data_IF_394112365922
#
_entry.id   IF_394112365922
#
_cell.length_a   1.000
_cell.length_b   1.000
_cell.length_c   1.000
_cell.angle_alpha   90.00
_cell.angle_beta   90.00
_cell.angle_gamma   90.00
#
_symmetry.space_group_name_H-M   'P 1'
#
loop_
_entity.id
_entity.type
_entity.pdbx_description
1 polymer ?
#
# COMPACT_ATOMS: atom_id res chain seq x y z
N UNK A 1 17.64 31.70 20.63
CA UNK A 1 16.47 32.07 21.33
C UNK A 1 15.11 31.93 20.63
N UNK A 2 14.32 31.13 20.63
CA UNK A 2 13.24 30.91 19.33
C UNK A 2 12.07 31.19 20.65
N UNK A 3 11.11 32.02 19.91
CA UNK A 3 9.96 32.72 20.68
C UNK A 3 8.95 31.41 21.14
N UNK A 4 7.73 31.65 21.41
CA UNK A 4 7.22 30.41 21.93
C UNK A 4 5.63 30.36 21.54
N UNK A 5 6.05 30.74 19.68
CA UNK A 5 4.95 31.29 19.48
C UNK A 5 4.03 29.89 18.39
N UNK A 6 5.07 28.69 18.22
CA UNK A 6 4.16 27.70 17.40
C UNK A 6 5.22 26.80 17.06
N UNK A 7 5.00 26.34 18.29
CA UNK A 7 5.76 24.50 18.73
C UNK A 7 4.93 23.73 17.55
N UNK A 8 5.05 22.47 16.94
CA UNK A 8 4.43 21.88 16.26
C UNK A 8 3.67 21.01 17.45
N UNK A 9 2.30 20.77 17.32
CA UNK A 9 1.16 19.44 18.13
C UNK A 9 1.97 18.75 18.80
N UNK A 10 2.86 17.84 18.13
CA UNK A 10 3.10 16.71 18.69
C UNK A 10 4.42 17.06 19.56
N UNK A 11 4.99 17.86 20.19
CA UNK A 11 6.01 18.22 21.00
C UNK A 11 5.21 19.01 22.10
N UNK A 12 4.26 19.21 21.95
CA UNK A 12 3.19 19.81 22.80
C UNK A 12 2.59 18.38 23.82
N UNK A 13 2.15 17.64 22.84
CA UNK A 13 1.61 16.36 23.33
C UNK A 13 2.57 15.47 24.24
N UNK A 14 3.88 15.48 23.94
CA UNK A 14 4.76 15.14 24.39
C UNK A 14 5.39 15.58 25.77
N UNK A 15 5.33 16.81 25.76
CA UNK A 15 5.83 17.83 27.14
C UNK A 15 4.43 17.65 28.38
N UNK A 16 3.43 17.71 27.88
CA UNK A 16 2.30 17.16 28.67
C UNK A 16 1.95 16.29 28.73
N UNK A 17 2.60 14.78 28.43
CA UNK A 17 2.69 13.55 28.66
C UNK A 17 4.23 12.97 29.71
N UNK A 18 4.92 14.05 29.40
CA UNK A 18 6.45 14.07 30.41
C UNK A 18 6.17 14.15 32.09
N UNK A 19 7.14 13.51 32.89
CA UNK A 19 6.75 14.14 34.26
C UNK A 19 6.96 15.10 34.24
N UNK A 20 6.39 16.09 34.95
CA UNK A 20 6.51 17.89 35.58
C UNK A 20 8.18 17.62 35.84
N UNK A 21 8.49 17.36 37.06
CA UNK A 21 9.74 17.23 37.81
C UNK A 21 11.23 16.87 36.93
N UNK A 22 10.67 15.82 35.51
CA UNK A 22 11.74 15.62 34.60
C UNK A 22 11.73 16.37 33.80
N UNK A 23 10.92 17.42 33.26
CA UNK A 23 10.68 18.03 32.29
C UNK A 23 11.21 19.47 32.65
N UNK A 24 11.02 19.84 34.02
CA UNK A 24 11.82 21.31 34.77
C UNK A 24 13.22 20.85 34.89
N UNK A 25 13.90 19.82 35.33
CA UNK A 25 15.25 18.85 34.85
C UNK A 25 16.05 18.76 33.63
N UNK A 26 15.37 18.83 32.57
CA UNK A 26 15.90 19.52 31.32
C UNK A 26 16.47 20.34 30.80
N UNK A 27 18.02 20.28 30.53
CA UNK A 27 18.47 21.52 30.10
C UNK A 27 18.15 22.09 28.77
N UNK A 28 18.12 23.01 28.22
CA UNK A 28 17.62 24.21 27.45
C UNK A 28 18.25 23.19 26.27
N UNK A 29 19.20 22.64 25.90
CA UNK A 29 20.24 21.87 25.00
C UNK A 29 19.80 20.47 24.97
N UNK A 30 19.21 20.04 25.87
CA UNK A 30 18.47 18.47 26.11
C UNK A 30 17.04 18.62 25.55
N UNK A 31 16.44 20.09 25.61
CA UNK A 31 15.15 20.36 25.11
C UNK A 31 15.12 20.56 23.86
N UNK A 32 16.15 21.25 23.43
CA UNK A 32 16.08 21.42 21.80
C UNK A 32 16.52 19.98 21.16
N UNK A 33 17.34 18.94 21.53
CA UNK A 33 17.79 17.34 20.90
C UNK A 33 16.45 17.26 21.01
N UNK A 34 15.55 16.98 22.13
CA UNK A 34 14.63 16.41 21.90
C UNK A 34 13.22 16.33 20.91
N UNK A 35 13.20 17.84 21.06
CA UNK A 35 12.39 18.61 20.24
C UNK A 35 12.71 18.18 18.41
N UNK A 36 14.13 18.23 18.19
CA UNK A 36 14.31 17.77 16.90
C UNK A 36 14.26 16.26 16.19
N UNK A 37 14.68 15.36 17.93
CA UNK A 37 14.45 14.05 16.99
C UNK A 37 12.81 14.05 17.03
N UNK A 38 11.90 14.47 17.98
CA UNK A 38 10.37 14.03 17.63
C UNK A 38 9.80 14.56 16.29
N UNK A 39 10.47 15.92 15.98
CA UNK A 39 10.12 16.26 15.00
C UNK A 39 10.90 15.57 13.62
N UNK A 40 11.95 15.00 13.06
CA UNK A 40 12.27 13.93 12.19
C UNK A 40 12.14 12.55 12.44
N UNK A 41 11.76 11.76 13.64
CA UNK A 41 10.82 10.84 13.68
C UNK A 41 8.85 10.87 13.12
N UNK A 42 8.65 12.16 13.69
CA UNK A 42 7.24 12.21 13.04
C UNK A 42 7.02 12.54 11.75
N UNK A 43 7.80 13.35 11.04
CA UNK A 43 7.82 13.25 9.64
C UNK A 43 7.94 12.44 8.81
N UNK A 44 8.97 11.32 9.31
CA UNK A 44 8.96 9.70 8.69
C UNK A 44 7.86 9.14 9.18
N UNK A 45 6.67 9.65 9.70
CA UNK A 45 5.73 8.67 10.25
C UNK A 45 4.58 9.45 9.35
N UNK A 46 4.64 10.54 8.55
CA UNK A 46 3.25 10.87 7.78
C UNK A 46 3.28 10.12 6.91
N UNK A 47 1.96 9.48 6.66
CA UNK A 47 1.69 8.71 5.55
C UNK A 47 0.34 9.81 4.81
N UNK A 48 0.68 9.71 3.21
CA UNK A 48 -0.30 10.97 2.47
C UNK A 48 -1.87 9.85 2.90
N UNK A 49 -1.75 8.84 2.92
CA UNK A 49 -2.91 8.07 2.98
C UNK A 49 -2.78 7.34 4.54
N UNK A 50 -3.27 6.59 5.72
CA UNK A 50 -3.35 6.07 6.67
C UNK A 50 -4.65 5.91 6.89
N UNK A 51 -5.10 4.31 6.50
CA UNK A 51 -6.42 3.94 6.71
C UNK A 51 -6.26 3.05 7.90
N UNK A 52 -6.44 2.68 9.15
CA UNK A 52 -6.59 1.68 9.99
C UNK A 52 -8.08 1.53 10.29
N UNK A 53 -8.68 0.24 10.02
CA UNK A 53 -9.70 -0.23 10.50
C UNK A 53 -9.48 -1.44 10.94
N UNK A 54 -10.90 -1.74 12.23
CA UNK A 54 -11.00 -2.80 13.14
C UNK A 54 -12.05 -3.06 12.91
N UNK A 55 -12.15 -4.73 12.57
CA UNK A 55 -13.66 -5.17 12.52
C UNK A 55 -13.59 -6.24 13.24
N UNK A 56 -14.95 -6.72 13.67
CA UNK A 56 -15.24 -7.76 14.60
C UNK A 56 -15.62 -9.25 13.63
N UNK A 57 -14.80 -10.30 13.52
CA UNK A 57 -15.15 -11.36 12.30
C UNK A 57 -14.71 -12.68 13.58
N UNK A 58 -16.06 -13.75 13.76
CA UNK A 58 -16.37 -14.80 14.35
C UNK A 58 -15.62 -14.68 15.68
N UNK A 59 -15.95 -13.76 16.99
CA UNK A 59 -15.88 -13.59 18.12
C UNK A 59 -14.39 -12.81 18.24
N UNK A 60 -13.74 -12.87 16.64
CA UNK A 60 -12.20 -11.74 17.56
C UNK A 60 -11.87 -10.53 16.47
N UNK A 61 -11.28 -9.73 17.32
CA UNK A 61 -11.09 -8.62 16.63
C UNK A 61 -9.83 -8.46 15.28
N UNK A 62 -10.23 -8.02 14.26
CA UNK A 62 -9.19 -7.85 12.88
C UNK A 62 -9.00 -6.47 12.98
N UNK A 63 -7.47 -6.59 12.85
CA UNK A 63 -7.17 -5.07 12.19
C UNK A 63 -6.71 -5.04 10.67
N UNK A 64 -6.90 -4.17 10.16
CA UNK A 64 -6.46 -3.75 8.70
C UNK A 64 -5.91 -2.88 9.03
N UNK A 65 -4.19 -2.45 8.40
CA UNK A 65 -4.00 -0.99 7.85
C UNK A 65 -3.66 -1.29 6.91
N UNK A 66 -3.45 0.31 6.02
CA UNK A 66 -3.47 0.26 4.89
C UNK A 66 -2.84 1.77 4.98
N UNK A 67 -1.59 1.68 4.27
CA UNK A 67 -0.40 3.12 4.67
C UNK A 67 0.22 3.21 3.53
N UNK A 68 0.11 4.24 2.42
CA UNK A 68 0.43 4.62 0.89
C UNK A 68 0.80 5.89 1.21
N UNK A 69 2.28 6.11 0.70
CA UNK A 69 2.91 7.50 1.05
C UNK A 69 4.18 7.05 0.12
N UNK A 70 4.59 8.29 -0.10
CA UNK A 70 6.42 8.15 -0.36
C UNK A 70 7.06 7.70 0.81
N UNK A 71 8.03 7.29 0.95
CA UNK A 71 9.22 7.02 1.91
C UNK A 71 10.05 7.99 2.33
N UNK A 72 9.94 8.39 3.52
CA UNK A 72 10.80 9.44 3.88
C UNK A 72 11.59 9.16 4.89
N UNK A 73 12.32 8.24 4.61
CA UNK A 73 12.90 7.41 6.02
C UNK A 73 14.55 7.52 5.55
N UNK A 74 15.35 8.02 6.50
CA UNK A 74 16.62 8.49 6.00
C UNK A 74 17.48 6.88 6.21
N UNK A 75 16.62 6.31 7.01
CA UNK A 75 17.18 4.54 7.08
C UNK A 75 16.51 3.61 6.17
N UNK A 76 17.06 2.99 4.98
CA UNK A 76 16.31 1.78 4.58
C UNK A 76 15.85 0.89 5.59
N UNK A 77 14.97 0.16 5.39
CA UNK A 77 14.37 -1.24 6.31
C UNK A 77 14.58 -1.66 5.52
N UNK A 78 15.47 -3.37 5.73
CA UNK A 78 15.42 -4.25 5.32
C UNK A 78 14.26 -4.85 4.58
N UNK A 79 13.92 -4.92 3.46
CA UNK A 79 12.82 -5.62 2.99
C UNK A 79 12.52 -6.65 3.43
N UNK A 80 11.31 -7.11 4.12
CA UNK A 80 11.17 -8.34 4.48
C UNK A 80 11.14 -9.52 3.03
N UNK A 81 12.04 -10.39 2.69
CA UNK A 81 12.19 -11.33 1.79
C UNK A 81 10.57 -11.57 0.88
N UNK A 82 9.69 -12.17 2.25
CA UNK A 82 8.65 -12.79 1.65
C UNK A 82 7.71 -11.25 1.26
N UNK A 83 7.70 -10.00 1.35
CA UNK A 83 6.73 -8.76 0.94
C UNK A 83 7.47 -8.65 -0.71
N UNK A 84 9.02 -9.22 -0.84
CA UNK A 84 9.08 -8.84 -2.04
C UNK A 84 8.66 -9.76 -3.05
N UNK A 85 8.41 -10.86 -2.46
CA UNK A 85 8.18 -12.33 -3.34
C UNK A 85 6.80 -12.36 -3.22
N UNK A 86 6.01 -11.51 -2.33
CA UNK A 86 4.75 -11.57 -2.77
C UNK A 86 4.46 -10.36 -3.93
N UNK A 87 4.85 -9.71 -4.08
CA UNK A 87 4.45 -8.44 -4.64
C UNK A 87 5.43 -8.96 -6.10
N UNK A 88 6.39 -9.57 -6.55
CA UNK A 88 6.37 -9.97 -7.94
C UNK A 88 5.59 -11.21 -7.90
N UNK A 89 4.94 -12.29 -7.00
CA UNK A 89 4.04 -13.00 -7.62
C UNK A 89 2.88 -12.61 -8.07
N UNK A 90 2.12 -11.40 -7.06
CA UNK A 90 1.04 -10.36 -7.84
C UNK A 90 1.34 -9.48 -8.75
N UNK A 91 2.07 -9.26 -8.96
CA UNK A 91 2.71 -8.83 -10.68
C UNK A 91 2.75 -9.52 -11.59
N UNK A 92 3.51 -10.86 -11.14
CA UNK A 92 3.45 -12.46 -12.69
C UNK A 92 2.00 -12.61 -12.94
N UNK A 93 1.50 -12.79 -11.79
CA UNK A 93 -0.23 -13.27 -12.05
C UNK A 93 -1.22 -11.93 -12.81
N UNK A 94 -0.88 -10.97 -12.11
CA UNK A 94 -1.56 -9.89 -13.26
C UNK A 94 -0.92 -9.39 -15.03
N UNK A 95 0.22 -10.31 -14.73
CA UNK A 95 0.87 -10.00 -16.47
C UNK A 95 0.43 -10.92 -16.85
N UNK A 96 0.04 -12.40 -16.36
CA UNK A 96 -0.39 -13.27 -16.84
C UNK A 96 -1.84 -13.22 -17.56
N UNK A 97 -2.78 -12.91 -16.30
CA UNK A 97 -3.80 -12.60 -17.04
C UNK A 97 -4.32 -11.18 -18.03
N UNK A 98 -3.35 -10.59 -17.88
CA UNK A 98 -3.36 -9.06 -19.43
C UNK A 98 -3.27 -10.11 -20.35
N UNK A 99 -2.15 -10.99 -20.25
CA UNK A 99 -1.83 -11.82 -21.63
C UNK A 99 -2.91 -12.68 -22.12
N UNK A 100 -3.35 -13.63 -20.68
CA UNK A 100 -4.56 -14.44 -21.08
C UNK A 100 -5.90 -13.38 -21.85
N UNK A 101 -6.35 -12.44 -21.00
CA UNK A 101 -7.27 -11.35 -22.13
C UNK A 101 -6.84 -11.27 -23.71
N UNK A 102 -5.22 -10.33 -23.77
CA UNK A 102 -5.12 -10.31 -24.93
C UNK A 102 -5.53 -11.51 -26.04
N UNK A 103 -5.00 -12.23 -25.89
CA UNK A 103 -5.33 -13.53 -26.82
C UNK A 103 -6.26 -14.18 -26.75
N UNK A 104 -6.67 -14.09 -25.53
CA UNK A 104 -8.72 -14.33 -25.90
C UNK A 104 -9.14 -13.26 -26.65
N UNK A 105 -8.67 -12.09 -26.55
CA UNK A 105 -9.35 -11.19 -27.64
C UNK A 105 -8.97 -11.26 -28.88
N UNK A 106 -7.76 -11.78 -28.96
CA UNK A 106 -7.30 -11.57 -30.79
C UNK A 106 -7.79 -13.18 -31.12
N UNK A 107 -8.22 -14.28 -30.30
CA UNK A 107 -8.69 -15.53 -30.84
C UNK A 107 -10.26 -14.94 -31.24
N UNK A 108 -11.24 -14.15 -30.53
CA UNK A 108 -12.28 -14.03 -30.79
C UNK A 108 -12.44 -13.62 -32.24
N UNK A 109 -11.65 -12.17 -32.01
CA UNK A 109 -12.03 -11.74 -33.45
C UNK A 109 -10.90 -12.62 -34.43
N UNK A 110 -10.34 -13.51 -34.21
CA UNK A 110 -9.77 -14.31 -35.65
C UNK A 110 -11.61 -14.81 -35.58
N UNK A 111 -12.30 -15.75 -34.92
CA UNK A 111 -12.70 -16.15 -35.14
C UNK A 111 -14.25 -15.76 -36.13
N UNK A 112 -14.51 -14.64 -35.55
CA UNK A 112 -15.40 -13.48 -35.92
C UNK A 112 -15.05 -13.70 -37.29
N UNK A 113 -13.46 -13.40 -37.94
CA UNK A 113 -13.71 -13.05 -39.44
C UNK A 113 -13.32 -14.36 -40.31
N UNK A 114 -13.47 -15.46 -39.63
CA UNK A 114 -13.45 -17.45 -40.28
C UNK A 114 -12.04 -17.23 -40.79
N UNK A 115 -11.06 -16.83 -40.74
CA UNK A 115 -9.64 -16.67 -41.02
C UNK A 115 -9.41 -18.30 -39.83
N UNK A 116 -9.36 -19.49 -40.76
CA UNK A 116 -8.41 -20.72 -39.80
C UNK A 116 -6.91 -20.52 -40.18
N UNK A 117 -6.47 -20.36 -38.87
CA UNK A 117 -4.84 -20.36 -38.63
C UNK A 117 -4.49 -21.98 -38.72
N UNK A 118 -5.06 -22.86 -37.87
CA UNK A 118 -4.87 -24.12 -38.08
C UNK A 118 -6.03 -25.00 -38.80
N UNK A 119 -5.73 -25.69 -39.64
CA UNK A 119 -6.90 -26.52 -40.33
C UNK A 119 -6.98 -27.45 -39.52
N UNK A 120 -7.76 -27.46 -38.65
CA UNK A 120 -8.87 -29.09 -38.44
C UNK A 120 -8.81 -28.60 -36.75
N UNK A 121 -8.64 -27.75 -36.18
CA UNK A 121 -8.72 -27.27 -34.73
C UNK A 121 -9.14 -25.57 -34.12
N UNK A 122 -10.45 -25.92 -33.94
CA UNK A 122 -11.16 -24.67 -33.08
C UNK A 122 -11.14 -25.03 -31.59
N UNK A 123 -10.79 -23.91 -30.75
CA UNK A 123 -11.00 -24.06 -29.44
C UNK A 123 -12.58 -23.88 -28.89
N UNK A 124 -13.58 -23.88 -29.97
CA UNK A 124 -15.34 -23.78 -29.43
C UNK A 124 -15.52 -22.68 -28.32
N UNK A 125 -15.04 -21.72 -28.15
CA UNK A 125 -15.00 -20.31 -27.05
C UNK A 125 -16.29 -19.89 -28.01
N UNK A 126 -15.83 -19.36 -28.89
CA UNK A 126 -16.81 -18.46 -29.96
C UNK A 126 -18.40 -19.47 -30.01
N UNK A 127 -18.10 -20.41 -30.15
CA UNK A 127 -19.45 -21.06 -30.85
C UNK A 127 -20.05 -21.14 -29.59
N UNK A 128 -19.69 -21.66 -28.35
CA UNK A 128 -20.23 -21.15 -26.94
C UNK A 128 -20.96 -19.95 -26.51
N UNK A 129 -20.03 -18.52 -27.11
CA UNK A 129 -20.49 -17.37 -26.99
C UNK A 129 -21.70 -17.12 -27.37
N UNK A 130 -21.87 -17.52 -28.57
CA UNK A 130 -22.96 -17.32 -30.03
C UNK A 130 -24.19 -18.36 -29.10
N UNK A 131 -24.33 -19.70 -28.35
CA UNK A 131 -24.89 -20.29 -27.83
C UNK A 131 -25.57 -19.69 -26.42
N UNK A 132 -25.07 -18.73 -26.35
CA UNK A 132 -25.48 -17.98 -25.18
C UNK A 132 -25.87 -16.57 -25.59
N UNK A 133 -26.06 -16.22 -26.44
CA UNK A 133 -26.76 -14.95 -27.79
C UNK A 133 -28.31 -15.42 -27.85
N UNK A 134 -28.43 -16.41 -28.47
CA UNK A 134 -29.30 -17.54 -28.97
C UNK A 134 -30.15 -18.16 -28.28
N UNK A 135 -30.00 -17.95 -26.57
CA UNK A 135 -31.19 -17.89 -25.85
C UNK A 135 -31.64 -16.91 -25.22
#
# INVERSE_FOLDING_TARGET
MTSPQNRPPVIERFYAQLDEHISEGLTPEQKDGIEKAIVASTLASRHRIDIRRSFPFFGKRFYLVFLFGRDLRQRHRQESTLSTMLLTFLLLLGTLFVTCCVLLTLYMIKSALGIDVFQHFHVGIWDWWLSLKDR
#
